data_IF_614523318839
#
_entry.id   IF_614523318839
#
_cell.length_a   1.000
_cell.length_b   1.000
_cell.length_c   1.000
_cell.angle_alpha   90.00
_cell.angle_beta   90.00
_cell.angle_gamma   90.00
#
_symmetry.space_group_name_H-M   'P 1'
#
loop_
_entity.id
_entity.type
_entity.pdbx_description
1 polymer ?
#
# COMPACT_ATOMS: atom_id res chain seq x y z
N UNK A 1 26.09 14.45 -12.48
CA UNK A 1 26.41 13.20 -12.17
C UNK A 1 26.42 12.36 -11.27
N UNK A 2 26.32 12.91 -9.93
CA UNK A 2 25.62 12.42 -8.95
C UNK A 2 24.81 11.86 -8.23
N UNK A 3 23.51 12.48 -9.50
CA UNK A 3 22.14 11.51 -9.16
C UNK A 3 22.22 10.21 -9.52
N UNK A 4 22.33 9.83 -10.61
CA UNK A 4 22.61 9.02 -11.48
C UNK A 4 23.24 7.49 -10.70
N UNK A 5 24.64 8.21 -10.12
CA UNK A 5 25.31 7.60 -8.95
C UNK A 5 24.12 6.89 -8.42
N UNK A 6 24.24 7.93 -7.09
CA UNK A 6 22.63 7.65 -6.11
C UNK A 6 21.28 7.04 -6.42
N UNK A 7 21.17 6.72 -7.73
CA UNK A 7 19.75 6.28 -7.73
C UNK A 7 20.77 4.66 -8.21
N UNK A 8 21.61 4.18 -9.09
CA UNK A 8 22.29 3.29 -8.74
C UNK A 8 22.98 2.28 -7.94
N UNK A 9 23.17 3.11 -7.19
CA UNK A 9 23.60 2.49 -5.69
C UNK A 9 22.40 1.99 -4.59
N UNK A 10 21.17 2.83 -4.98
CA UNK A 10 19.87 2.70 -4.03
C UNK A 10 19.66 1.55 -4.89
N UNK A 11 19.16 1.33 -5.95
CA UNK A 11 18.70 -0.42 -6.71
C UNK A 11 19.54 -1.14 -6.26
N UNK A 12 20.84 -1.18 -6.21
CA UNK A 12 22.11 -2.14 -6.23
C UNK A 12 21.33 -2.86 -4.41
N UNK A 13 21.62 -1.95 -3.63
CA UNK A 13 20.94 -1.86 -2.27
C UNK A 13 19.88 -3.02 -2.04
N UNK A 14 18.62 -2.76 -2.71
CA UNK A 14 17.04 -2.93 -2.64
C UNK A 14 17.41 -4.18 -3.00
N UNK A 15 18.45 -4.63 -4.23
CA UNK A 15 18.57 -6.09 -4.93
C UNK A 15 19.06 -6.89 -3.73
N UNK A 16 20.32 -6.14 -3.52
CA UNK A 16 20.96 -7.38 -2.41
C UNK A 16 20.14 -7.25 -1.06
N UNK A 17 19.50 -6.13 -0.38
CA UNK A 17 18.50 -6.97 0.96
C UNK A 17 17.12 -7.46 0.24
N UNK A 18 16.88 -7.59 -0.85
CA UNK A 18 16.31 -8.71 -1.69
C UNK A 18 16.50 -10.08 -1.30
N UNK A 19 17.56 -10.04 -1.83
CA UNK A 19 18.01 -11.76 -1.41
C UNK A 19 18.47 -12.33 -0.44
N UNK A 20 18.84 -10.98 0.36
CA UNK A 20 19.33 -11.46 2.08
C UNK A 20 18.15 -11.88 2.70
N UNK A 21 17.10 -11.65 2.49
CA UNK A 21 15.44 -11.46 2.69
C UNK A 21 14.83 -13.06 2.55
N UNK A 22 15.58 -13.27 1.11
CA UNK A 22 14.80 -14.54 0.40
C UNK A 22 15.91 -15.86 1.22
N UNK A 23 16.69 -15.53 1.25
CA UNK A 23 17.46 -16.15 1.87
C UNK A 23 16.99 -16.73 3.45
N UNK A 24 17.19 -15.62 3.96
CA UNK A 24 16.37 -15.72 5.73
C UNK A 24 15.25 -16.42 5.27
N UNK A 25 14.22 -16.07 4.55
CA UNK A 25 13.33 -17.34 4.46
C UNK A 25 13.20 -18.67 4.30
N UNK A 26 14.38 -19.10 3.26
CA UNK A 26 14.77 -20.47 3.71
C UNK A 26 15.60 -20.84 4.59
N UNK A 27 16.41 -20.26 5.29
CA UNK A 27 17.07 -20.86 6.22
C UNK A 27 16.17 -20.94 7.32
N UNK A 28 14.91 -19.75 7.81
CA UNK A 28 13.62 -19.86 9.07
C UNK A 28 12.80 -19.46 8.48
N UNK A 29 11.78 -20.32 8.04
CA UNK A 29 10.77 -20.20 7.29
C UNK A 29 9.39 -19.62 8.42
N UNK A 30 9.81 -20.06 9.27
CA UNK A 30 9.05 -19.43 11.18
C UNK A 30 9.13 -17.85 11.02
N UNK A 31 10.20 -17.20 10.52
CA UNK A 31 10.95 -15.87 11.21
C UNK A 31 9.86 -14.89 9.87
N UNK A 32 9.05 -14.29 10.64
CA UNK A 32 7.79 -13.63 10.17
C UNK A 32 8.49 -11.82 9.43
N UNK A 33 9.61 -12.08 9.63
CA UNK A 33 10.69 -10.60 9.01
C UNK A 33 10.70 -9.88 7.98
N UNK A 34 11.21 -11.29 7.05
CA UNK A 34 11.15 -11.51 5.97
C UNK A 34 10.62 -11.31 4.77
N UNK A 35 9.05 -12.08 5.15
CA UNK A 35 8.43 -11.85 4.65
C UNK A 35 7.59 -10.58 4.55
N UNK A 36 7.69 -9.67 5.90
CA UNK A 36 6.68 -8.05 5.75
C UNK A 36 7.84 -7.62 4.78
N UNK A 37 9.32 -7.34 5.13
CA UNK A 37 10.53 -6.86 4.47
C UNK A 37 9.97 -6.89 3.40
N UNK A 38 10.11 -7.75 1.77
CA UNK A 38 9.80 -8.44 1.19
C UNK A 38 8.54 -8.10 0.42
N UNK A 39 7.45 -7.74 1.27
CA UNK A 39 5.96 -7.06 1.35
C UNK A 39 6.52 -5.35 0.40
N UNK A 40 6.90 -5.24 1.57
CA UNK A 40 7.31 -4.01 1.40
C UNK A 40 8.12 -3.60 -0.23
N UNK A 41 8.88 -4.18 -0.63
CA UNK A 41 9.31 -3.99 -1.73
C UNK A 41 8.34 -4.27 -3.12
N UNK A 42 7.34 -5.16 -2.88
CA UNK A 42 6.43 -5.87 -3.88
C UNK A 42 5.23 -4.98 -3.68
N UNK A 43 4.90 -4.15 -3.00
CA UNK A 43 3.63 -3.03 -2.84
C UNK A 43 4.47 -2.04 -3.43
N UNK A 44 5.53 -1.62 -3.77
CA UNK A 44 5.97 -0.47 -4.59
C UNK A 44 5.47 -0.70 -6.13
N UNK A 45 5.52 -1.99 -6.14
CA UNK A 45 5.32 -2.58 -7.68
C UNK A 45 4.45 -3.19 -8.35
N UNK A 46 3.61 -2.22 -8.69
CA UNK A 46 2.09 -2.40 -9.63
C UNK A 46 2.15 -4.00 -9.93
N UNK A 47 2.72 -4.54 -10.44
CA UNK A 47 2.58 -5.75 -10.87
C UNK A 47 3.03 -6.68 -9.87
N UNK A 48 3.03 -6.66 -8.72
CA UNK A 48 3.74 -7.93 -7.73
C UNK A 48 2.83 -6.90 -6.71
N UNK A 49 1.95 -6.68 -6.61
CA UNK A 49 0.52 -5.97 -5.26
C UNK A 49 0.33 -7.01 -4.63
N UNK A 50 -0.51 -7.96 -5.29
CA UNK A 50 -0.94 -9.30 -4.97
C UNK A 50 0.34 -10.08 -3.91
N UNK A 51 1.10 -10.33 -4.30
CA UNK A 51 2.23 -11.09 -3.69
C UNK A 51 2.70 -10.40 -2.63
N UNK A 52 2.75 -9.20 -2.66
CA UNK A 52 2.87 -7.74 -1.62
C UNK A 52 1.71 -8.90 -0.14
N UNK A 53 0.87 -8.20 -0.84
CA UNK A 53 -0.52 -8.85 0.55
C UNK A 53 -0.32 -10.24 0.83
N UNK A 54 -0.26 -11.36 0.17
CA UNK A 54 0.31 -12.54 0.20
C UNK A 54 1.59 -12.43 1.68
N UNK A 55 2.42 -11.79 1.61
CA UNK A 55 3.71 -12.23 2.41
C UNK A 55 3.41 -11.10 3.35
N UNK A 56 2.39 -10.13 3.45
CA UNK A 56 1.65 -9.27 4.97
C UNK A 56 1.04 -10.36 5.72
N UNK A 57 0.13 -11.11 4.91
CA UNK A 57 -0.82 -12.06 5.72
C UNK A 57 0.04 -13.18 5.97
N UNK A 58 1.40 -13.78 5.36
CA UNK A 58 1.79 -14.33 5.89
C UNK A 58 2.50 -14.30 7.30
N UNK A 59 3.30 -12.80 7.16
CA UNK A 59 3.83 -12.33 8.40
C UNK A 59 3.18 -12.36 9.65
N UNK A 60 1.24 -12.09 9.01
CA UNK A 60 0.66 -12.29 10.50
C UNK A 60 0.73 -13.31 10.83
N UNK A 61 0.19 -14.35 9.96
CA UNK A 61 -0.25 -15.79 10.32
C UNK A 61 1.28 -16.20 11.31
N UNK A 62 2.56 -16.17 10.69
CA UNK A 62 3.74 -15.84 11.78
C UNK A 62 3.93 -15.61 12.60
N UNK A 63 3.91 -14.40 13.07
CA UNK A 63 3.98 -13.51 14.19
C UNK A 63 2.70 -12.62 14.34
N UNK A 64 1.36 -13.16 15.08
CA UNK A 64 -0.10 -12.54 15.04
C UNK A 64 0.42 -11.22 16.27
N UNK A 65 1.67 -11.16 16.77
CA UNK A 65 1.95 -9.40 17.78
C UNK A 65 2.81 -8.87 16.66
N UNK A 66 3.15 -9.21 15.63
CA UNK A 66 3.97 -8.15 14.66
C UNK A 66 2.98 -7.00 13.94
N UNK A 67 2.89 -6.23 14.62
CA UNK A 67 1.85 -5.27 14.37
C UNK A 67 1.91 -3.92 12.66
N UNK A 68 3.18 -4.35 11.98
CA UNK A 68 3.97 -3.80 10.70
C UNK A 68 2.67 -4.39 9.86
N UNK A 69 2.31 -5.67 9.52
CA UNK A 69 2.01 -6.14 8.53
C UNK A 69 0.47 -6.13 8.21
N UNK A 70 -0.11 -5.94 9.86
CA UNK A 70 -1.60 -5.41 9.25
C UNK A 70 -1.84 -4.05 9.03
N UNK A 71 -0.82 -3.20 9.88
CA UNK A 71 -0.64 -1.83 9.39
C UNK A 71 -0.79 -1.20 7.81
N UNK A 72 -0.06 -1.80 7.46
CA UNK A 72 0.22 -1.74 6.10
C UNK A 72 -0.95 -2.55 5.41
N UNK A 73 -1.94 -3.90 5.80
CA UNK A 73 -2.51 -4.07 5.24
C UNK A 73 -3.99 -3.01 5.49
N UNK A 74 -4.21 -2.29 6.30
CA UNK A 74 -4.85 -1.06 6.72
C UNK A 74 -5.15 -0.16 5.97
N UNK A 75 -3.61 0.20 5.99
CA UNK A 75 -3.31 1.10 4.71
C UNK A 75 -3.52 0.98 3.59
N UNK A 76 -3.20 -0.07 2.88
CA UNK A 76 -3.55 -0.44 1.38
C UNK A 76 -5.09 -0.60 1.45
N UNK A 77 -6.16 -0.91 2.25
CA UNK A 77 -7.02 -1.51 1.92
C UNK A 77 -8.65 -0.38 1.99
N UNK A 78 -7.65 0.58 3.25
CA UNK A 78 -8.13 2.45 2.99
C UNK A 78 -7.98 3.03 1.71
N UNK A 79 -7.03 2.65 0.98
CA UNK A 79 -6.57 3.36 -0.51
C UNK A 79 -7.71 2.78 -0.96
N UNK A 80 -7.48 2.10 -1.51
CA UNK A 80 -8.23 0.55 -2.28
C UNK A 80 -9.83 0.90 -2.03
N UNK A 81 -10.33 1.31 -0.77
CA UNK A 81 -11.89 1.53 -0.79
C UNK A 81 -12.15 2.98 -0.62
N UNK A 82 -11.07 3.99 -0.71
CA UNK A 82 -11.29 5.39 -1.10
C UNK A 82 -11.66 5.31 -2.99
N UNK A 83 -10.71 4.78 -3.61
CA UNK A 83 -10.71 4.62 -5.10
C UNK A 83 -12.23 4.22 -5.67
N UNK A 84 -12.47 3.25 -4.78
CA UNK A 84 -14.12 2.37 -5.40
C UNK A 84 -15.00 3.49 -4.79
N UNK A 85 -14.54 4.06 -3.86
CA UNK A 85 -15.58 5.59 -3.60
C UNK A 85 -15.64 6.24 -4.69
N UNK A 86 -14.82 6.91 -4.97
CA UNK A 86 -14.43 7.83 -6.25
C UNK A 86 -15.23 6.87 -7.54
N UNK A 87 -14.76 6.19 -7.91
CA UNK A 87 -15.67 5.63 -9.09
C UNK A 87 -17.20 5.90 -8.80
N UNK A 88 -17.33 5.52 -7.67
CA UNK A 88 -18.42 5.24 -7.28
C UNK A 88 -19.69 6.42 -7.46
N UNK A 89 -18.90 7.71 -6.49
CA UNK A 89 -19.12 9.08 -6.82
C UNK A 89 -19.20 9.84 -8.78
N UNK A 90 -18.84 9.15 -9.43
CA UNK A 90 -19.06 9.69 -10.86
C UNK A 90 -20.11 9.22 -11.12
N UNK A 91 -21.30 7.84 -11.03
CA UNK A 91 -21.64 7.52 -11.19
C UNK A 91 -22.93 8.00 -10.74
N UNK A 92 -23.43 8.12 -8.97
CA UNK A 92 -24.21 9.11 -8.57
C UNK A 92 -24.36 10.27 -8.78
N UNK A 93 -25.78 10.55 -8.25
CA UNK A 93 -26.30 12.28 -8.95
C UNK A 93 -25.36 12.81 -7.86
N UNK A 94 -25.20 14.25 -7.66
CA UNK A 94 -24.58 14.84 -6.50
C UNK A 94 -26.58 14.94 -5.41
N UNK A 95 -27.61 15.05 -5.73
CA UNK A 95 -28.66 14.94 -5.37
C UNK A 95 -28.74 13.84 -4.62
N UNK A 96 -28.20 12.59 -5.03
CA UNK A 96 -28.30 11.24 -3.95
C UNK A 96 -27.69 11.22 -2.64
N UNK A 97 -28.29 10.92 -1.80
CA UNK A 97 -27.44 10.44 -0.11
C UNK A 97 -26.53 9.84 -0.26
N UNK A 98 -25.94 8.66 -1.18
CA UNK A 98 -24.85 8.50 -1.31
C UNK A 98 -23.71 9.18 -1.38
N UNK A 99 -24.14 10.20 -2.79
CA UNK A 99 -23.15 11.27 -2.92
C UNK A 99 -22.49 11.37 -1.93
N UNK A 100 -23.32 12.39 -1.13
CA UNK A 100 -22.55 13.24 0.13
C UNK A 100 -22.00 11.86 1.04
N UNK A 101 -22.25 10.49 1.43
CA UNK A 101 -21.56 9.84 2.16
C UNK A 101 -19.95 9.32 1.69
N UNK A 102 -20.04 9.22 0.41
CA UNK A 102 -18.88 8.56 -0.12
C UNK A 102 -18.15 9.71 -0.38
N UNK A 103 -18.40 11.01 -0.60
CA UNK A 103 -17.76 12.25 -0.28
C UNK A 103 -17.10 12.52 1.08
N UNK A 104 -17.80 12.03 1.92
CA UNK A 104 -17.19 12.34 3.19
C UNK A 104 -16.24 11.50 3.59
N UNK A 105 -16.40 9.93 3.23
CA UNK A 105 -15.38 8.69 3.30
C UNK A 105 -14.39 9.18 2.39
N UNK A 106 -13.98 9.51 1.32
CA UNK A 106 -13.00 10.49 0.35
C UNK A 106 -12.19 11.04 1.03
N UNK A 107 -13.29 12.11 1.78
CA UNK A 107 -12.02 13.30 2.11
C UNK A 107 -11.40 12.62 3.55
N UNK A 108 -12.23 12.08 4.43
CA UNK A 108 -11.86 11.49 5.39
C UNK A 108 -10.62 10.84 5.42
N UNK A 109 -10.43 9.59 4.30
CA UNK A 109 -9.36 8.74 4.01
C UNK A 109 -8.22 9.64 3.79
N UNK A 110 -8.29 10.64 2.29
CA UNK A 110 -7.61 11.50 2.11
C UNK A 110 -6.63 12.09 2.89
N UNK A 111 -7.46 12.73 4.19
CA UNK A 111 -6.80 13.47 5.15
C UNK A 111 -5.55 12.48 6.09
N UNK A 112 -6.81 11.04 6.68
CA UNK A 112 -6.20 10.10 7.18
C UNK A 112 -4.77 10.06 7.02
N UNK A 113 -4.82 9.38 5.16
CA UNK A 113 -3.54 9.14 4.55
C UNK A 113 -2.73 10.23 4.49
N UNK A 114 -2.70 12.19 4.55
CA UNK A 114 -1.74 13.04 4.16
C UNK A 114 -2.00 12.95 2.57
N UNK A 115 -2.84 12.28 1.75
CA UNK A 115 -2.66 12.13 0.40
C UNK A 115 -4.01 13.66 -0.07
N UNK A 116 -4.71 14.35 0.84
CA UNK A 116 -5.67 15.35 0.70
C UNK A 116 -5.39 16.39 -0.35
N UNK A 117 -5.45 17.10 -1.78
CA UNK A 117 -6.37 18.12 -2.26
C UNK A 117 -7.95 18.02 -2.61
N UNK A 118 -8.40 19.01 -2.20
CA UNK A 118 -9.60 19.34 -1.72
C UNK A 118 -10.87 18.81 -3.10
N UNK A 119 -11.84 18.77 -3.08
CA UNK A 119 -12.63 17.79 -4.27
C UNK A 119 -13.15 18.35 -5.73
N UNK A 120 -12.88 19.77 -5.42
CA UNK A 120 -12.91 20.86 -6.00
C UNK A 120 -12.02 20.86 -7.65
N UNK A 121 -11.07 20.08 -7.41
CA UNK A 121 -10.22 20.59 -8.32
C UNK A 121 -10.79 18.46 -9.57
N UNK A 122 -11.31 17.58 -8.75
CA UNK A 122 -11.74 16.31 -9.27
C UNK A 122 -13.01 16.61 -10.31
N UNK A 123 -13.39 17.62 -10.11
CA UNK A 123 -15.01 17.39 -10.61
C UNK A 123 -15.11 18.57 -11.60
N UNK A 124 -14.01 19.00 -12.10
CA UNK A 124 -14.08 20.43 -13.57
C UNK A 124 -13.56 19.19 -14.74
N UNK A 125 -14.41 18.89 -15.49
CA UNK A 125 -14.26 18.34 -16.64
C UNK A 125 -15.54 18.38 -17.35
#
# INVERSE_FOLDING_TARGET
WGFVLGAKARTEKLAYYKKLNERQMKENPKDSRPYYNLAMHLLEESKQLKKGIEFLEKSIELNPAFYQPRRELALYHLREARLQFIEGAKIVPQSHPSFNFMNQAIQWIGNFLGEGKPPAQIWRQ
#
